data_IF_070473174423
#
_entry.id   IF_070473174423
#
_cell.length_a   1.000
_cell.length_b   1.000
_cell.length_c   1.000
_cell.angle_alpha   90.00
_cell.angle_beta   90.00
_cell.angle_gamma   90.00
#
_symmetry.space_group_name_H-M   'P 1'
#
loop_
_entity.id
_entity.type
_entity.pdbx_description
1 polymer ?
#
# COMPACT_ATOMS: atom_id res chain seq x y z
N UNK A 1 -8.57 -18.27 5.59
CA UNK A 1 -8.72 -17.03 4.29
C UNK A 1 -9.31 -15.73 4.79
N UNK A 2 -7.67 -15.34 4.74
CA UNK A 2 -7.63 -13.91 4.98
C UNK A 2 -7.98 -12.63 3.74
N UNK A 3 -9.21 -12.07 3.86
CA UNK A 3 -9.80 -11.09 2.99
C UNK A 3 -9.20 -9.81 3.39
N UNK A 4 -9.08 -9.06 2.67
CA UNK A 4 -8.89 -7.32 2.73
C UNK A 4 -10.18 -6.79 2.69
N UNK A 5 -10.37 -6.14 3.90
CA UNK A 5 -11.95 -5.27 3.75
C UNK A 5 -11.39 -3.54 3.13
N UNK A 6 -12.19 -3.25 2.43
CA UNK A 6 -12.31 -2.50 1.70
C UNK A 6 -13.50 -1.19 1.96
N UNK A 7 -13.08 -0.24 2.80
CA UNK A 7 -14.01 0.55 3.28
C UNK A 7 -14.72 1.82 2.07
N UNK A 8 -15.89 2.24 2.14
CA UNK A 8 -16.77 2.85 1.07
C UNK A 8 -15.95 3.87 0.65
N UNK A 9 -14.93 4.97 1.36
CA UNK A 9 -14.39 5.81 1.01
C UNK A 9 -12.95 5.39 1.08
N UNK A 10 -11.92 5.65 0.28
CA UNK A 10 -10.22 5.65 0.29
C UNK A 10 -9.94 6.37 1.26
N UNK A 11 -8.94 6.18 2.48
CA UNK A 11 -8.58 7.30 3.57
C UNK A 11 -7.13 7.96 3.25
N UNK A 12 -6.79 7.39 2.06
CA UNK A 12 -5.48 8.39 1.51
C UNK A 12 -4.61 7.60 0.08
N UNK A 13 -3.97 8.57 -0.52
CA UNK A 13 -3.21 7.91 -1.86
C UNK A 13 -2.48 6.61 -1.73
N UNK A 14 -2.01 6.25 -0.49
CA UNK A 14 -1.25 5.30 0.24
C UNK A 14 -1.70 4.18 0.57
N UNK A 15 -3.15 3.98 1.23
CA UNK A 15 -4.24 2.72 0.89
C UNK A 15 -4.28 2.38 -0.28
N UNK A 16 -4.64 3.20 -1.06
CA UNK A 16 -5.59 3.11 -2.49
C UNK A 16 -4.37 2.48 -3.47
N UNK A 17 -3.01 2.64 -3.37
CA UNK A 17 -1.92 2.07 -4.40
C UNK A 17 -1.61 0.77 -3.34
N UNK A 18 -1.44 0.35 -1.91
CA UNK A 18 -1.26 -0.67 -1.38
C UNK A 18 -2.44 -1.64 -1.62
N UNK A 19 -2.77 -1.18 -1.65
CA UNK A 19 -4.26 -2.30 -1.89
C UNK A 19 -4.28 -2.96 -3.34
N UNK A 20 -4.06 -1.99 -4.15
CA UNK A 20 -3.86 -2.31 -5.89
C UNK A 20 -2.43 -2.89 -6.36
N UNK A 21 -1.70 -2.88 -5.36
CA UNK A 21 -0.25 -3.29 -5.73
C UNK A 21 -0.22 -4.56 -4.35
N UNK A 22 -1.49 -4.82 -3.61
CA UNK A 22 -1.34 -6.22 -3.13
C UNK A 22 -2.42 -6.71 -3.75
N UNK A 23 -3.39 -6.61 -4.09
CA UNK A 23 -4.53 -7.30 -5.48
C UNK A 23 -3.61 -8.12 -7.22
N UNK A 24 -2.77 -7.10 -7.14
CA UNK A 24 -2.29 -7.17 -8.72
C UNK A 24 -1.41 -8.29 -8.45
N UNK A 25 -0.71 -9.46 -7.32
CA UNK A 25 -0.31 -10.14 -7.35
C UNK A 25 -0.42 -11.68 -6.59
N UNK A 26 0.36 -12.62 -6.10
CA UNK A 26 -0.44 -13.55 -5.44
C UNK A 26 0.17 -13.12 -4.49
N UNK A 27 -1.15 -13.70 -3.73
CA UNK A 27 -0.96 -13.25 -2.12
C UNK A 27 -0.07 -14.17 -1.33
N UNK A 28 0.62 -14.94 -1.65
CA UNK A 28 1.89 -15.31 -1.02
C UNK A 28 2.93 -14.40 -1.33
N UNK A 29 3.27 -14.08 -2.28
CA UNK A 29 4.20 -12.79 -3.09
C UNK A 29 4.30 -11.62 -2.16
N UNK A 30 2.80 -10.90 -1.90
CA UNK A 30 2.54 -9.61 -1.82
C UNK A 30 2.74 -9.87 0.10
N UNK A 31 1.99 -10.82 0.55
CA UNK A 31 2.03 -11.29 1.98
C UNK A 31 3.38 -10.77 2.25
N UNK A 32 4.37 -12.02 1.80
CA UNK A 32 5.88 -12.33 2.00
C UNK A 32 7.11 -11.05 2.08
N UNK A 33 6.43 -10.05 0.75
CA UNK A 33 7.41 -8.79 0.54
C UNK A 33 7.23 -7.72 1.73
N UNK A 34 5.22 -7.77 1.92
CA UNK A 34 5.23 -6.86 3.40
C UNK A 34 5.70 -7.40 4.81
N UNK A 35 5.66 -8.93 5.10
CA UNK A 35 5.82 -9.48 6.15
C UNK A 35 7.80 -9.27 6.33
N UNK A 36 8.04 -9.58 5.56
CA UNK A 36 9.88 -8.95 5.76
C UNK A 36 10.33 -7.57 6.38
N UNK A 37 9.10 -6.74 5.84
CA UNK A 37 9.33 -5.69 6.58
C UNK A 37 8.17 -5.12 7.96
N UNK A 38 7.63 -5.98 8.52
CA UNK A 38 7.02 -6.12 9.75
C UNK A 38 6.22 -5.65 9.66
N UNK A 39 4.95 -5.73 8.31
CA UNK A 39 3.43 -5.49 7.87
C UNK A 39 3.18 -6.36 7.36
N UNK A 40 2.41 -7.10 9.07
CA UNK A 40 1.48 -8.13 8.93
C UNK A 40 0.02 -8.11 8.12
N UNK A 41 -0.32 -9.45 8.16
CA UNK A 41 -2.33 -9.14 7.20
C UNK A 41 -2.58 -8.05 8.05
N UNK A 42 -2.73 -7.97 9.35
CA UNK A 42 -3.54 -7.22 10.08
C UNK A 42 -3.64 -5.86 10.14
N UNK A 43 -2.15 -5.72 10.33
CA UNK A 43 -1.58 -4.52 9.64
C UNK A 43 -2.08 -3.61 8.74
N UNK A 44 -1.74 -4.22 7.90
CA UNK A 44 -2.02 -4.04 6.23
C UNK A 44 -3.49 -3.96 6.14
N UNK A 45 -4.46 -4.67 6.74
CA UNK A 45 -6.29 -4.37 6.94
C UNK A 45 -6.18 -3.33 7.45
N UNK A 46 -5.59 -2.43 8.71
CA UNK A 46 -6.30 -1.70 9.49
C UNK A 46 -5.98 0.07 8.81
N UNK A 47 -4.61 -0.27 7.77
CA UNK A 47 -4.00 0.62 6.95
C UNK A 47 -5.44 0.70 5.98
N UNK A 48 -5.37 -0.29 5.22
CA UNK A 48 -6.75 -0.07 4.24
C UNK A 48 -7.75 0.54 4.62
N UNK A 49 -8.54 0.26 5.51
CA UNK A 49 -9.67 0.49 6.51
C UNK A 49 -9.30 2.29 6.77
N UNK A 50 -8.00 2.74 6.98
CA UNK A 50 -7.69 3.78 7.59
C UNK A 50 -7.65 4.10 9.02
N UNK A 51 -7.53 2.94 9.42
CA UNK A 51 -7.71 3.03 11.16
C UNK A 51 -6.18 2.69 11.75
N UNK A 52 -5.25 2.79 10.63
CA UNK A 52 -3.96 2.90 11.10
C UNK A 52 -2.99 3.74 9.64
N UNK A 53 -2.27 4.72 10.22
CA UNK A 53 -1.20 5.36 9.37
C UNK A 53 -0.04 5.27 10.21
N UNK A 54 0.59 4.53 9.07
CA UNK A 54 1.96 3.94 9.24
C UNK A 54 3.08 4.87 9.72
N UNK A 55 3.70 4.94 10.39
CA UNK A 55 5.08 5.68 11.42
C UNK A 55 5.71 6.13 9.77
N UNK A 56 6.65 6.89 10.11
CA UNK A 56 7.78 7.44 8.99
C UNK A 56 8.42 6.40 8.46
N UNK A 57 9.61 5.12 9.12
CA UNK A 57 10.50 4.11 9.08
C UNK A 57 9.83 3.18 8.21
N UNK A 58 8.07 2.63 9.03
CA UNK A 58 7.51 2.45 8.01
C UNK A 58 7.03 2.12 7.01
N UNK A 59 6.78 3.41 6.81
CA UNK A 59 6.70 4.19 5.28
C UNK A 59 7.54 4.04 4.70
N UNK A 60 8.82 4.25 4.87
CA UNK A 60 9.97 4.16 4.31
C UNK A 60 10.06 2.13 3.52
N UNK A 61 9.86 1.77 4.97
CA UNK A 61 10.38 0.48 4.56
C UNK A 61 9.13 -0.41 3.51
N UNK A 62 7.81 0.30 3.88
CA UNK A 62 6.64 -0.41 2.81
C UNK A 62 6.98 0.11 1.01
N UNK A 63 7.83 1.44 1.21
CA UNK A 63 7.72 1.88 -0.44
C UNK A 63 9.00 1.05 -0.75
N UNK A 64 10.30 0.29 -0.22
CA UNK A 64 10.90 -0.29 -0.54
C UNK A 64 10.79 -1.91 -0.84
N UNK A 65 9.73 -2.27 0.39
CA UNK A 65 8.99 -3.70 -0.03
C UNK A 65 7.78 -3.75 -1.18
N UNK A 66 7.45 -2.49 -1.88
CA UNK A 66 6.47 -2.30 -2.89
C UNK A 66 7.30 -1.66 -3.64
N UNK A 67 8.44 -1.91 -4.22
CA UNK A 67 9.02 -1.34 -5.40
C UNK A 67 8.78 0.26 -5.79
N UNK A 68 8.61 0.82 -4.78
CA UNK A 68 8.04 2.61 -4.66
C UNK A 68 7.40 2.24 -5.41
N UNK A 69 5.42 1.17 -5.59
CA UNK A 69 5.04 1.39 -6.04
C UNK A 69 3.73 2.55 -5.16
N UNK A 70 4.12 2.47 -3.86
CA UNK A 70 3.69 3.00 -2.79
C UNK A 70 4.71 4.26 -1.76
N UNK A 71 4.83 5.47 -1.60
CA UNK A 71 5.60 6.05 -1.43
C UNK A 71 5.41 6.88 -0.24
N UNK A 72 6.35 7.40 0.44
CA UNK A 72 6.24 8.04 1.81
C UNK A 72 5.21 8.77 1.99
N UNK A 73 5.38 10.16 0.72
CA UNK A 73 4.22 11.04 1.07
C UNK A 73 2.98 10.72 0.38
N UNK A 74 2.51 9.45 -0.14
CA UNK A 74 0.94 8.91 -0.27
C UNK A 74 0.14 8.87 0.92
N UNK A 75 0.59 8.39 2.17
CA UNK A 75 0.24 8.34 3.08
C UNK A 75 -0.37 9.05 3.67
N UNK A 76 -0.15 10.98 3.20
CA UNK A 76 -0.63 12.05 3.45
C UNK A 76 -1.01 13.00 2.29
N UNK A 77 -1.36 11.94 1.21
CA UNK A 77 -2.10 13.01 0.18
C UNK A 77 -3.49 12.46 0.10
N UNK A 78 -4.38 13.35 0.12
CA UNK A 78 -5.25 12.39 -0.43
C UNK A 78 -5.41 11.59 -1.84
N UNK A 79 -6.62 10.64 -1.68
CA UNK A 79 -6.78 9.67 -2.42
C UNK A 79 -6.63 10.22 -3.78
N UNK A 80 -6.61 9.82 -4.69
CA UNK A 80 -6.45 10.48 -6.85
C UNK A 80 -7.51 9.84 -7.04
N UNK A 81 -8.08 8.69 -6.49
CA UNK A 81 -9.29 8.34 -7.12
C UNK A 81 -9.86 6.86 -6.18
N UNK A 82 -10.87 6.08 -6.76
CA UNK A 82 -11.72 5.55 -5.58
C UNK A 82 -11.19 3.70 -5.26
N UNK A 83 -11.63 3.23 -4.81
CA UNK A 83 -11.60 1.58 -4.90
C UNK A 83 -11.54 1.05 -6.40
N UNK A 84 -10.11 0.42 -6.89
CA UNK A 84 -10.80 -0.48 -7.93
C UNK A 84 -10.26 0.72 -9.45
N UNK A 85 -10.36 1.80 -9.39
CA UNK A 85 -9.56 2.37 -10.20
C UNK A 85 -8.20 2.36 -10.48
N UNK A 86 -7.86 2.02 -11.85
CA UNK A 86 -6.36 2.17 -12.05
C UNK A 86 -5.59 2.68 -11.15
N UNK A 87 -4.35 2.24 -11.11
CA UNK A 87 -3.50 2.94 -10.39
C UNK A 87 -2.17 2.66 -11.26
N UNK A 88 -1.65 3.72 -11.60
CA UNK A 88 -0.62 4.06 -12.90
C UNK A 88 0.82 3.63 -12.17
N UNK A 89 1.25 2.62 -12.72
CA UNK A 89 2.61 2.26 -12.30
C UNK A 89 3.59 3.13 -11.90
N UNK A 90 4.34 3.57 -11.28
CA UNK A 90 5.43 4.38 -10.92
C UNK A 90 7.13 3.41 -11.80
N UNK A 91 7.47 4.14 -13.14
CA UNK A 91 8.46 3.99 -13.57
C UNK A 91 9.39 4.90 -12.71
N UNK A 92 10.63 4.84 -12.05
CA UNK A 92 11.68 5.45 -11.66
C UNK A 92 12.26 5.96 -12.95
N UNK A 93 12.36 7.27 -13.27
CA UNK A 93 14.06 7.43 -14.10
C UNK A 93 14.76 6.73 -12.67
N UNK A 94 15.87 5.93 -13.43
CA UNK A 94 17.00 6.02 -13.01
C UNK A 94 17.41 7.04 -12.66
N UNK A 95 18.01 7.25 -11.57
CA UNK A 95 19.16 8.66 -11.54
C UNK A 95 20.14 8.15 -12.30
N UNK A 96 20.67 8.72 -12.92
CA UNK A 96 21.37 8.69 -14.13
C UNK A 96 23.14 9.20 -13.32
#
# INVERSE_FOLDING_TARGET
MSKLYLPAQVPNEGARRLSAWFLSRSSISARGALASVGVDFGKLDRMVAGELIPGADERFAIALATGHAVLVRDWSSPARGHWGDPVPARTMRRAA
#
